data_IF_031082113129
#
_entry.id   IF_031082113129
#
_cell.length_a   1.000
_cell.length_b   1.000
_cell.length_c   1.000
_cell.angle_alpha   90.00
_cell.angle_beta   90.00
_cell.angle_gamma   90.00
#
_symmetry.space_group_name_H-M   'P 1'
#
loop_
_entity.id
_entity.type
_entity.pdbx_description
1 polymer ?
#
# COMPACT_ATOMS: atom_id res chain seq x y z
N UNK A 1 -2.54 -0.32 8.92
CA UNK A 1 -2.51 0.97 7.84
C UNK A 1 -1.74 2.20 8.07
N UNK A 2 -1.26 2.32 9.07
CA UNK A 2 -0.06 3.45 8.91
C UNK A 2 0.87 3.77 8.48
N UNK A 3 1.69 2.25 9.26
CA UNK A 3 2.79 2.00 8.25
C UNK A 3 2.76 1.58 6.83
N UNK A 4 1.93 1.09 6.03
CA UNK A 4 1.41 0.85 4.41
C UNK A 4 1.75 2.44 3.62
N UNK A 5 0.49 3.37 4.48
CA UNK A 5 0.60 4.74 4.06
C UNK A 5 2.11 5.56 3.63
N UNK A 6 3.41 5.08 4.89
CA UNK A 6 4.41 5.66 5.09
C UNK A 6 5.32 5.18 4.27
N UNK A 7 5.24 4.14 4.23
CA UNK A 7 5.96 3.12 2.75
C UNK A 7 5.70 3.77 1.46
N UNK A 8 4.74 3.19 1.68
CA UNK A 8 4.19 4.34 -0.21
C UNK A 8 4.17 5.10 -0.40
N UNK A 9 4.53 6.09 0.25
CA UNK A 9 5.27 7.63 0.56
C UNK A 9 6.21 7.69 -0.23
N UNK A 10 7.06 7.01 0.77
CA UNK A 10 8.23 6.83 0.38
C UNK A 10 9.35 6.58 -0.47
N UNK A 11 8.07 5.75 -1.70
CA UNK A 11 8.25 5.34 -3.05
C UNK A 11 9.20 4.44 -3.28
N UNK A 12 9.82 3.85 -2.33
CA UNK A 12 11.17 2.88 -2.78
C UNK A 12 10.95 1.85 -3.01
N UNK A 13 9.45 0.63 -2.48
CA UNK A 13 8.96 -0.70 -2.69
C UNK A 13 7.76 -0.53 -3.36
N UNK A 14 7.72 -1.53 -3.96
CA UNK A 14 6.48 -1.74 -5.13
C UNK A 14 5.56 -2.59 -3.56
N UNK A 15 4.19 -2.46 -4.37
CA UNK A 15 3.03 -2.64 -3.71
C UNK A 15 3.08 -4.41 -3.22
N UNK A 16 3.32 -5.26 -3.71
CA UNK A 16 3.60 -6.40 -3.19
C UNK A 16 5.14 -6.54 -1.91
N UNK A 17 6.04 -5.61 -2.53
CA UNK A 17 6.99 -5.81 -1.21
C UNK A 17 6.08 -4.73 0.20
N UNK A 18 5.29 -4.45 0.05
CA UNK A 18 4.66 -3.52 0.88
C UNK A 18 4.00 -4.08 1.93
N UNK A 19 2.96 -5.41 0.74
CA UNK A 19 2.39 -5.92 1.50
C UNK A 19 2.98 -7.17 2.11
N UNK A 20 4.10 -7.31 1.92
CA UNK A 20 4.63 -9.09 2.33
C UNK A 20 5.41 -8.69 3.65
N UNK A 21 6.01 -6.90 3.71
CA UNK A 21 6.65 -6.61 4.81
C UNK A 21 5.70 -6.21 5.67
N UNK A 22 4.39 -5.78 5.80
CA UNK A 22 3.48 -5.63 6.68
C UNK A 22 2.61 -6.62 7.24
N UNK A 23 3.01 -8.51 6.88
CA UNK A 23 2.63 -9.54 6.68
C UNK A 23 1.55 -9.93 5.97
N UNK A 24 1.38 -9.45 4.74
CA UNK A 24 0.17 -9.72 4.14
C UNK A 24 0.35 -11.20 2.99
N UNK A 25 0.24 -12.20 3.49
CA UNK A 25 -0.16 -13.53 2.74
C UNK A 25 0.00 -12.92 1.22
N UNK A 26 -1.54 -12.26 0.87
CA UNK A 26 -1.75 -11.50 -0.39
C UNK A 26 -1.75 -10.25 -0.73
N UNK A 27 -1.11 -9.59 -1.97
CA UNK A 27 -0.54 -8.63 -2.39
C UNK A 27 -2.00 -8.05 -2.86
N UNK A 28 -3.35 -8.46 -3.31
CA UNK A 28 -4.63 -8.17 -3.87
C UNK A 28 -5.74 -8.37 -2.33
N UNK A 29 -5.27 -9.33 -1.66
CA UNK A 29 -6.29 -8.86 0.08
C UNK A 29 -5.61 -7.09 0.88
N UNK A 30 -3.99 -7.19 0.28
CA UNK A 30 -3.76 -5.93 0.60
C UNK A 30 -4.37 -4.46 0.48
N UNK A 31 -4.23 -4.98 -1.03
CA UNK A 31 -4.94 -3.46 -2.08
C UNK A 31 -6.47 -3.26 -1.61
N UNK A 32 -6.91 -4.47 -1.85
CA UNK A 32 -8.49 -4.12 -1.20
C UNK A 32 -8.84 -3.50 0.26
N UNK A 33 -8.10 -3.95 1.31
CA UNK A 33 -8.18 -3.73 2.39
C UNK A 33 -7.38 -1.86 2.67
N UNK A 34 -6.58 -1.80 1.65
CA UNK A 34 -6.35 -0.47 1.78
C UNK A 34 -7.03 0.45 1.11
N UNK A 35 -7.68 0.17 -0.20
CA UNK A 35 -8.51 0.59 -0.93
C UNK A 35 -9.98 0.86 0.44
N UNK A 36 -10.59 -0.12 0.39
CA UNK A 36 -11.41 -0.02 1.78
C UNK A 36 -11.02 1.43 3.06
N UNK A 37 -9.69 1.26 3.05
CA UNK A 37 -9.40 2.22 4.39
C UNK A 37 -9.12 3.61 4.15
N UNK A 38 -8.58 3.70 2.45
CA UNK A 38 -8.12 5.37 2.16
C UNK A 38 -8.75 5.20 0.91
N UNK A 39 -9.84 5.19 0.57
CA UNK A 39 -10.79 5.02 -0.32
C UNK A 39 -10.24 5.21 -2.03
N UNK A 40 -8.96 5.18 -1.79
CA UNK A 40 -7.62 5.21 -3.11
C UNK A 40 -7.23 3.96 -3.43
N UNK A 41 -6.77 3.34 -4.53
CA UNK A 41 -5.85 2.28 -4.40
C UNK A 41 -4.42 2.31 -4.04
N UNK A 42 -3.63 1.37 -3.51
CA UNK A 42 -1.86 1.76 -2.78
C UNK A 42 -1.16 2.66 -3.88
N UNK A 43 -1.47 1.90 -4.82
CA UNK A 43 -0.71 2.74 -6.38
C UNK A 43 -1.27 4.00 -7.05
N UNK A 44 -2.26 4.64 -6.84
CA UNK A 44 -2.73 5.50 -6.58
C UNK A 44 -2.23 6.72 -5.09
N UNK A 45 -2.37 6.17 -4.38
CA UNK A 45 -1.50 7.06 -3.50
C UNK A 45 -0.32 7.22 -3.11
N UNK A 46 0.49 6.11 -4.03
CA UNK A 46 2.26 6.20 -4.19
C UNK A 46 2.14 7.59 -5.42
N UNK A 47 1.45 7.44 -6.35
CA UNK A 47 1.41 8.37 -7.51
C UNK A 47 0.86 9.76 -7.42
N UNK A 48 0.24 9.91 -6.03
CA UNK A 48 -0.36 11.10 -5.71
C UNK A 48 0.93 11.76 -4.95
N UNK A 49 1.92 11.07 -4.39
CA UNK A 49 3.00 11.85 -3.71
C UNK A 49 4.14 11.73 -4.30
N UNK A 50 4.35 11.55 -6.25
CA UNK A 50 5.18 11.53 -6.24
C UNK A 50 5.58 13.02 -7.16
#
# INVERSE_FOLDING_TARGET
>A
MRAAKRMLRAGHASIAEIADTLGYANPSYFCQLFRKTTNISPKQHQNQIS
#
